data_IF_376404087381
#
_entry.id   IF_376404087381
#
_cell.length_a   1.000
_cell.length_b   1.000
_cell.length_c   1.000
_cell.angle_alpha   90.00
_cell.angle_beta   90.00
_cell.angle_gamma   90.00
#
_symmetry.space_group_name_H-M   'P 1'
#
loop_
_entity.id
_entity.type
_entity.pdbx_description
1 polymer ?
#
# COMPACT_ATOMS: atom_id res chain seq x y z
N UNK A 1 26.88 21.72 -32.61
CA UNK A 1 26.25 21.85 -31.30
C UNK A 1 25.33 20.94 -31.30
N UNK A 2 24.99 19.95 -30.21
CA UNK A 2 23.83 19.23 -30.20
C UNK A 2 22.64 19.81 -30.30
N UNK A 3 21.38 18.79 -31.08
CA UNK A 3 20.46 19.69 -31.39
C UNK A 3 19.63 19.47 -30.52
N UNK A 4 18.27 19.33 -29.99
CA UNK A 4 16.90 18.72 -29.40
C UNK A 4 16.95 17.79 -29.95
N UNK A 5 16.38 16.87 -29.51
CA UNK A 5 15.72 14.91 -30.23
C UNK A 5 14.54 15.34 -30.68
N UNK A 6 13.84 15.21 -31.72
CA UNK A 6 12.69 15.03 -32.21
C UNK A 6 11.45 14.54 -31.11
N UNK A 7 11.61 13.52 -30.14
CA UNK A 7 10.84 13.10 -29.23
C UNK A 7 10.63 14.33 -27.86
N UNK A 8 12.04 15.06 -27.40
CA UNK A 8 12.09 15.80 -26.75
C UNK A 8 11.22 17.57 -27.52
N UNK A 9 11.26 17.40 -28.82
CA UNK A 9 10.50 18.51 -29.35
C UNK A 9 9.02 18.23 -29.07
N UNK A 10 8.44 17.19 -29.70
CA UNK A 10 7.09 17.06 -29.65
C UNK A 10 6.75 17.07 -27.94
N UNK A 11 7.43 16.07 -26.98
CA UNK A 11 6.89 16.39 -25.84
C UNK A 11 6.86 17.66 -25.00
N UNK A 12 7.87 18.70 -25.50
CA UNK A 12 7.94 20.07 -25.62
C UNK A 12 5.88 20.87 -26.15
N UNK A 13 5.74 20.26 -27.27
CA UNK A 13 4.36 20.63 -27.70
C UNK A 13 3.37 20.45 -26.95
N UNK A 14 3.26 19.04 -26.71
CA UNK A 14 2.23 18.68 -26.48
C UNK A 14 1.52 18.46 -24.56
N UNK A 15 2.83 19.50 -23.87
CA UNK A 15 3.21 19.89 -22.55
C UNK A 15 3.40 18.77 -21.55
N UNK A 16 3.70 17.56 -22.13
CA UNK A 16 4.49 16.40 -21.66
C UNK A 16 5.70 16.46 -21.04
N UNK A 17 6.83 17.54 -21.36
CA UNK A 17 7.54 17.33 -20.29
C UNK A 17 7.43 17.71 -18.67
N UNK A 18 8.72 17.04 -17.98
CA UNK A 18 9.00 17.93 -16.73
C UNK A 18 9.39 19.51 -16.71
N UNK A 19 9.05 19.84 -15.90
CA UNK A 19 9.45 21.08 -15.72
C UNK A 19 10.57 21.34 -15.57
N UNK A 20 12.11 20.41 -15.10
CA UNK A 20 13.11 20.60 -15.29
C UNK A 20 13.47 20.67 -16.81
N UNK A 21 13.26 19.69 -17.52
CA UNK A 21 13.59 19.52 -18.71
C UNK A 21 12.89 20.67 -19.88
N UNK A 22 11.98 20.95 -19.25
CA UNK A 22 11.47 21.98 -20.36
C UNK A 22 11.87 23.30 -19.74
N UNK A 23 12.32 23.61 -18.89
CA UNK A 23 13.86 24.63 -18.59
C UNK A 23 14.87 24.74 -19.60
N UNK A 24 15.14 23.47 -19.49
CA UNK A 24 16.71 23.57 -20.63
C UNK A 24 16.05 23.12 -21.66
N UNK A 25 14.99 22.55 -22.32
CA UNK A 25 14.65 23.00 -23.71
C UNK A 25 14.12 24.57 -23.80
N UNK A 26 13.69 25.29 -22.83
CA UNK A 26 13.46 26.27 -23.18
C UNK A 26 14.60 27.17 -23.60
N UNK A 27 16.03 27.34 -22.48
CA UNK A 27 16.91 28.03 -22.32
C UNK A 27 17.91 27.36 -24.19
N UNK A 28 17.56 25.75 -24.48
CA UNK A 28 18.41 25.75 -25.78
C UNK A 28 17.36 26.41 -26.69
N UNK A 29 16.61 26.59 -27.03
CA UNK A 29 15.29 27.14 -27.36
C UNK A 29 15.57 28.39 -27.72
N UNK A 30 16.08 29.27 -27.02
CA UNK A 30 16.50 30.61 -26.80
C UNK A 30 18.21 30.87 -27.61
N UNK A 31 18.49 29.98 -27.70
CA UNK A 31 19.81 30.30 -28.36
C UNK A 31 19.91 29.53 -29.69
N UNK A 32 19.24 28.43 -29.93
CA UNK A 32 18.94 27.52 -31.24
C UNK A 32 18.11 27.62 -32.40
N UNK A 33 19.09 28.81 -33.34
CA UNK A 33 17.94 29.26 -34.50
C UNK A 33 17.15 27.82 -34.87
N UNK A 34 18.32 26.86 -35.43
CA UNK A 34 17.77 25.45 -35.88
C UNK A 34 16.50 24.68 -35.32
N UNK A 35 16.76 24.77 -34.07
CA UNK A 35 15.55 23.73 -33.42
C UNK A 35 13.85 25.24 -33.07
N UNK A 36 14.09 26.57 -33.22
CA UNK A 36 13.26 27.74 -33.25
C UNK A 36 12.68 27.23 -34.52
N UNK A 37 13.07 27.23 -36.12
CA UNK A 37 12.61 26.61 -37.07
C UNK A 37 11.69 25.06 -37.55
N UNK A 38 12.41 24.34 -36.62
CA UNK A 38 11.86 23.13 -36.24
C UNK A 38 10.79 23.07 -35.67
N UNK A 39 10.76 23.49 -34.52
CA UNK A 39 9.62 23.96 -33.47
C UNK A 39 8.69 24.70 -34.49
N UNK A 40 8.73 25.81 -34.88
CA UNK A 40 7.80 26.25 -35.57
C UNK A 40 7.24 25.52 -36.89
N UNK A 41 7.67 24.86 -37.80
CA UNK A 41 7.53 24.02 -38.49
C UNK A 41 6.45 22.36 -37.99
N UNK A 42 6.79 22.07 -36.60
CA UNK A 42 5.73 21.33 -36.05
C UNK A 42 4.27 22.20 -35.54
N UNK A 43 4.48 23.08 -34.82
CA UNK A 43 3.54 24.07 -34.75
C UNK A 43 2.34 24.51 -35.70
N UNK A 44 3.12 24.93 -37.12
CA UNK A 44 1.95 24.80 -38.38
C UNK A 44 1.45 23.49 -38.54
N UNK A 45 2.00 22.49 -38.75
CA UNK A 45 1.14 21.22 -38.72
C UNK A 45 0.46 20.68 -38.40
N UNK A 46 0.79 21.12 -36.47
CA UNK A 46 -0.37 21.11 -35.58
C UNK A 46 -2.00 22.57 -35.73
N UNK A 47 -1.38 22.89 -36.10
CA UNK A 47 -2.16 23.97 -36.70
C UNK A 47 -3.49 23.94 -37.56
N UNK A 48 -2.49 23.15 -38.74
CA UNK A 48 -3.33 22.49 -39.97
C UNK A 48 -4.42 21.25 -39.39
N UNK A 49 -3.91 20.80 -38.86
CA UNK A 49 -4.72 19.56 -38.25
C UNK A 49 -5.88 20.04 -37.55
N UNK A 50 -5.64 20.58 -36.23
CA UNK A 50 -6.55 21.67 -35.41
C UNK A 50 -7.38 22.09 -36.17
N UNK A 51 -6.91 22.79 -37.39
CA UNK A 51 -8.42 22.98 -38.56
C UNK A 51 -8.92 22.31 -39.18
N UNK A 52 -8.34 21.26 -39.39
CA UNK A 52 -9.54 20.05 -40.03
C UNK A 52 -10.83 19.96 -39.85
N UNK A 53 -11.46 19.63 -40.48
CA UNK A 53 -12.89 19.61 -40.30
C UNK A 53 -13.31 18.78 -39.40
N UNK A 54 -13.73 18.51 -38.11
CA UNK A 54 -13.99 17.61 -36.99
C UNK A 54 -14.96 16.61 -37.95
N UNK A 55 -14.44 15.39 -38.08
CA UNK A 55 -15.34 14.26 -38.64
C UNK A 55 -16.96 13.98 -37.99
N UNK A 56 -18.11 14.60 -38.37
CA UNK A 56 -19.50 13.97 -37.70
C UNK A 56 -18.87 12.56 -37.24
N UNK A 57 -19.46 12.23 -35.94
CA UNK A 57 -19.11 10.67 -35.74
C UNK A 57 -20.61 10.27 -36.01
N UNK A 58 -20.16 9.53 -36.89
CA UNK A 58 -21.46 8.51 -37.33
C UNK A 58 -22.35 7.98 -36.71
N UNK A 59 -21.74 7.16 -35.59
CA UNK A 59 -22.34 6.06 -34.95
C UNK A 59 -22.49 6.75 -33.66
N UNK A 60 -23.36 6.88 -33.07
CA UNK A 60 -24.06 7.16 -31.42
C UNK A 60 -23.12 6.16 -30.55
N UNK A 61 -22.35 5.92 -30.09
CA UNK A 61 -21.73 5.13 -29.28
C UNK A 61 -22.19 4.97 -27.74
N UNK A 62 -22.45 6.30 -27.29
CA UNK A 62 -22.91 7.04 -26.01
C UNK A 62 -23.57 5.83 -25.43
N UNK A 63 -24.54 5.28 -25.96
CA UNK A 63 -25.64 4.15 -25.75
C UNK A 63 -25.47 3.13 -25.28
N UNK A 64 -24.43 2.63 -26.37
CA UNK A 64 -24.01 1.29 -26.25
C UNK A 64 -22.85 1.52 -24.87
N UNK A 65 -21.83 2.18 -24.90
CA UNK A 65 -21.13 2.61 -23.42
C UNK A 65 -21.85 2.21 -22.33
N UNK A 66 -22.88 3.31 -22.67
CA UNK A 66 -23.67 3.33 -21.15
C UNK A 66 -24.61 2.70 -20.86
N UNK A 67 -25.17 1.38 -21.24
CA UNK A 67 -25.50 0.19 -21.38
C UNK A 67 -24.64 -0.55 -20.76
N UNK A 68 -23.22 -0.82 -21.63
CA UNK A 68 -22.16 -1.99 -20.90
C UNK A 68 -21.31 -1.53 -19.58
N UNK A 69 -21.26 -0.40 -19.02
CA UNK A 69 -21.01 0.68 -17.76
C UNK A 69 -22.38 0.07 -16.79
N UNK A 70 -23.50 0.11 -17.19
CA UNK A 70 -24.41 -0.36 -16.34
C UNK A 70 -24.69 -1.96 -15.68
N UNK A 71 -24.07 -2.76 -17.30
CA UNK A 71 -24.39 -4.13 -16.77
C UNK A 71 -22.98 -4.38 -15.77
N UNK A 72 -21.81 -4.04 -16.35
CA UNK A 72 -20.83 -4.15 -15.17
C UNK A 72 -21.18 -3.77 -13.50
N UNK A 73 -21.70 -2.29 -13.48
CA UNK A 73 -22.44 -1.88 -12.43
C UNK A 73 -23.20 -2.82 -11.21
N UNK A 74 -23.81 -3.65 -12.48
CA UNK A 74 -24.73 -3.96 -11.86
C UNK A 74 -24.34 -5.73 -11.47
N UNK A 75 -23.57 -6.08 -12.05
CA UNK A 75 -22.83 -7.34 -11.97
C UNK A 75 -22.25 -7.24 -10.51
N UNK A 76 -21.47 -5.73 -10.46
CA UNK A 76 -20.50 -5.47 -9.32
C UNK A 76 -21.30 -5.94 -7.93
N UNK A 77 -22.66 -5.16 -8.13
CA UNK A 77 -23.09 -5.32 -6.48
C UNK A 77 -24.13 -6.64 -5.96
N UNK A 78 -23.83 -7.19 -7.25
CA UNK A 78 -24.32 -9.07 -7.09
C UNK A 78 -23.00 -9.34 -6.10
N UNK A 79 -22.28 -8.54 -5.89
CA UNK A 79 -21.08 -9.35 -4.93
C UNK A 79 -21.10 -8.28 -3.69
N UNK A 80 -22.02 -7.84 -3.09
CA UNK A 80 -22.61 -7.69 -2.22
C UNK A 80 -22.75 -8.11 -0.33
N UNK A 81 -23.26 -9.05 -1.11
CA UNK A 81 -24.24 -10.28 -0.07
C UNK A 81 -23.10 -11.34 0.31
N UNK A 82 -22.42 -11.70 -0.20
CA UNK A 82 -21.15 -12.98 -0.03
C UNK A 82 -20.04 -12.07 0.76
N UNK A 83 -19.75 -10.96 0.70
CA UNK A 83 -19.07 -9.92 1.56
C UNK A 83 -19.68 -10.10 3.15
N UNK A 84 -20.80 -9.49 3.50
CA UNK A 84 -21.08 -9.68 4.61
C UNK A 84 -21.06 -11.28 5.38
N UNK A 85 -21.46 -11.96 4.92
CA UNK A 85 -21.28 -13.76 5.34
C UNK A 85 -19.63 -13.91 5.55
N UNK A 86 -18.63 -12.95 4.82
CA UNK A 86 -17.34 -13.07 5.01
C UNK A 86 -16.89 -12.79 6.15
N UNK A 87 -17.35 -11.52 6.03
CA UNK A 87 -17.12 -10.51 7.49
C UNK A 87 -17.86 -11.27 8.84
N UNK A 88 -19.02 -11.61 8.90
CA UNK A 88 -19.35 -12.59 9.98
C UNK A 88 -18.75 -13.49 10.31
N UNK A 89 -18.08 -14.62 9.31
CA UNK A 89 -17.63 -15.74 9.22
C UNK A 89 -15.95 -15.35 10.12
N UNK A 90 -15.72 -14.33 9.51
CA UNK A 90 -13.97 -13.77 9.95
C UNK A 90 -14.10 -13.31 11.79
N UNK A 91 -15.46 -12.71 12.01
CA UNK A 91 -15.76 -12.07 13.57
C UNK A 91 -15.98 -13.44 14.21
N UNK A 92 -16.54 -14.57 13.50
CA UNK A 92 -16.86 -15.75 14.73
C UNK A 92 -15.08 -16.73 14.80
N UNK A 93 -14.74 -16.32 13.64
CA UNK A 93 -13.49 -17.40 13.73
C UNK A 93 -12.24 -16.99 14.96
N UNK A 94 -12.26 -15.19 14.65
CA UNK A 94 -11.52 -14.34 15.65
C UNK A 94 -12.00 -14.88 17.27
N UNK A 95 -13.24 -14.32 17.17
CA UNK A 95 -14.29 -14.85 18.66
C UNK A 95 -13.59 -16.35 19.04
N UNK A 96 -13.73 -16.77 18.23
CA UNK A 96 -13.25 -18.70 18.59
C UNK A 96 -11.71 -18.61 19.34
N UNK A 97 -11.17 -18.25 18.24
CA UNK A 97 -9.56 -18.21 18.73
C UNK A 97 -9.22 -17.32 19.34
N UNK A 98 -10.12 -16.09 20.32
CA UNK A 98 -9.80 -15.55 21.19
C UNK A 98 -10.15 -16.21 22.52
N UNK A 99 -11.36 -16.87 22.36
CA UNK A 99 -11.69 -18.08 23.50
C UNK A 99 -10.74 -19.26 23.56
N UNK A 100 -10.35 -19.57 22.37
CA UNK A 100 -9.39 -20.89 22.54
C UNK A 100 -8.35 -20.79 23.36
N UNK A 101 -7.50 -19.72 22.97
CA UNK A 101 -6.64 -18.88 23.43
C UNK A 101 -6.16 -17.80 24.40
N UNK A 102 -7.24 -17.68 25.09
CA UNK A 102 -7.90 -17.06 26.51
C UNK A 102 -6.68 -16.92 27.55
N UNK A 103 -6.73 -18.70 27.62
CA UNK A 103 -5.87 -18.93 29.34
C UNK A 103 -4.85 -18.77 29.12
N UNK A 104 -3.89 -18.66 27.68
CA UNK A 104 -2.67 -18.38 27.53
C UNK A 104 -2.07 -17.10 27.52
N UNK A 105 -3.51 -16.58 26.72
CA UNK A 105 -3.65 -14.58 27.08
C UNK A 105 -3.51 -14.01 28.24
N UNK A 106 -3.67 -14.79 29.40
CA UNK A 106 -3.95 -14.46 30.48
C UNK A 106 -2.38 -14.66 31.42
N UNK A 107 -2.11 -16.38 30.97
CA UNK A 107 -0.74 -16.25 30.94
C UNK A 107 0.35 -14.89 30.85
N UNK A 108 0.53 -14.62 29.74
CA UNK A 108 0.92 -13.69 29.23
C UNK A 108 1.09 -12.34 29.80
N UNK A 109 -0.49 -11.98 30.25
CA UNK A 109 -0.97 -10.88 30.72
C UNK A 109 -0.21 -10.48 31.92
N UNK A 110 -0.64 -11.95 32.76
CA UNK A 110 0.13 -11.96 34.17
C UNK A 110 1.41 -11.87 34.42
N UNK A 111 2.39 -12.45 33.69
CA UNK A 111 3.52 -12.37 33.24
C UNK A 111 4.32 -10.87 32.62
N UNK A 112 3.59 -10.61 32.11
CA UNK A 112 3.93 -8.72 31.84
C UNK A 112 3.73 -8.26 32.57
N UNK A 113 2.29 -8.11 33.51
CA UNK A 113 2.12 -7.73 34.67
C UNK A 113 2.88 -7.26 36.00
N UNK A 114 3.10 -9.45 35.88
CA UNK A 114 4.17 -9.04 37.30
C UNK A 114 5.20 -8.71 36.99
N UNK A 115 5.87 -8.19 35.66
CA UNK A 115 6.88 -7.71 35.60
C UNK A 115 7.46 -6.47 35.36
N UNK A 116 6.00 -5.91 34.88
CA UNK A 116 6.04 -4.37 35.45
C UNK A 116 5.57 -3.73 36.51
N UNK A 117 5.27 -4.65 37.89
CA UNK A 117 5.16 -4.31 38.74
C UNK A 117 6.63 -4.23 39.55
N UNK A 118 7.46 -5.69 39.16
CA UNK A 118 8.85 -5.44 39.15
C UNK A 118 9.65 -4.21 38.66
N UNK A 119 9.51 -3.87 37.85
CA UNK A 119 10.25 -2.57 36.94
C UNK A 119 10.06 -1.39 37.62
N UNK A 120 8.78 -1.70 38.24
CA UNK A 120 8.26 -0.38 39.08
C UNK A 120 9.18 0.59 40.13
N UNK A 121 9.78 1.18 40.05
CA UNK A 121 10.57 2.34 40.98
C UNK A 121 11.26 1.53 42.20
N UNK A 122 13.04 1.35 41.39
CA UNK A 122 13.57 1.52 42.46
C UNK A 122 14.89 1.82 41.52
N UNK A 123 14.93 2.80 40.47
CA UNK A 123 16.02 3.87 40.04
C UNK A 123 16.11 4.77 40.66
N UNK A 124 17.05 4.28 41.71
CA UNK A 124 17.46 5.86 42.21
C UNK A 124 18.68 6.45 41.45
N UNK A 125 18.38 7.59 40.88
CA UNK A 125 19.08 8.07 40.14
C UNK A 125 20.57 8.92 41.53
N UNK A 126 21.57 8.23 41.70
CA UNK A 126 22.82 8.52 42.30
C UNK A 126 23.63 9.99 41.97
N UNK A 127 23.73 11.33 42.36
CA UNK A 127 24.38 12.14 41.90
C UNK A 127 25.33 12.55 42.55
N UNK A 128 26.85 12.50 42.20
CA UNK A 128 26.88 12.87 40.29
C UNK A 128 26.82 10.83 39.60
N UNK A 129 26.30 10.84 38.79
CA UNK A 129 26.38 9.45 37.98
C UNK A 129 27.40 9.31 37.90
N UNK A 130 27.89 7.59 38.66
CA UNK A 130 29.24 7.74 38.08
C UNK A 130 28.73 6.13 36.84
N UNK A 131 29.38 5.82 35.95
CA UNK A 131 29.23 4.89 34.35
C UNK A 131 29.01 3.42 35.47
N UNK A 132 30.29 3.14 36.24
CA UNK A 132 30.42 1.74 36.81
C UNK A 132 29.25 1.49 37.53
N UNK A 133 28.70 2.56 38.54
CA UNK A 133 27.38 2.50 39.24
C UNK A 133 26.38 2.21 38.39
N UNK A 134 25.70 3.38 37.08
CA UNK A 134 25.15 3.15 36.19
C UNK A 134 24.99 1.77 35.41
N UNK A 135 26.34 0.99 35.03
CA UNK A 135 26.14 -0.30 34.21
C UNK A 135 26.07 -1.55 35.22
N UNK A 136 26.44 -1.45 36.73
CA UNK A 136 26.21 -2.08 37.70
C UNK A 136 24.29 -2.78 37.76
N UNK A 137 23.79 -1.52 37.78
CA UNK A 137 22.32 -1.00 38.25
C UNK A 137 21.71 -2.11 36.40
N UNK A 138 22.14 -1.53 35.24
CA UNK A 138 21.63 -2.30 33.99
C UNK A 138 21.66 -3.24 33.99
N UNK A 139 22.88 -4.02 34.34
CA UNK A 139 22.96 -5.62 34.16
C UNK A 139 22.25 -6.07 34.85
N UNK A 140 21.88 -5.73 36.42
CA UNK A 140 21.11 -6.38 37.68
C UNK A 140 19.54 -6.30 36.37
N UNK A 141 19.24 -5.51 36.32
CA UNK A 141 17.76 -4.88 35.61
C UNK A 141 17.76 -6.24 34.31
N UNK A 142 18.71 -6.11 33.63
CA UNK A 142 19.28 -7.42 32.13
C UNK A 142 19.11 -8.51 32.66
N UNK A 143 19.52 -9.09 34.15
CA UNK A 143 19.66 -10.27 34.79
C UNK A 143 18.33 -11.09 34.75
N UNK A 144 17.41 -9.74 35.22
CA UNK A 144 16.13 -9.63 36.02
C UNK A 144 14.91 -9.98 35.13
N UNK A 145 15.52 -10.16 33.49
CA UNK A 145 14.55 -10.01 32.87
C UNK A 145 14.19 -11.97 32.55
N UNK A 146 12.84 -11.79 33.01
CA UNK A 146 12.56 -13.36 33.07
C UNK A 146 12.66 -13.79 31.21
N UNK A 147 12.90 -15.34 31.16
CA UNK A 147 12.77 -15.85 30.05
C UNK A 147 11.12 -15.74 29.30
N UNK A 148 10.79 -15.80 28.26
CA UNK A 148 9.49 -15.78 27.94
C UNK A 148 9.03 -17.23 27.86
N UNK A 149 7.39 -17.06 28.51
CA UNK A 149 6.62 -18.22 28.70
C UNK A 149 6.64 -19.07 27.83
N UNK A 150 7.04 -20.25 27.58
CA UNK A 150 7.15 -20.82 26.43
C UNK A 150 5.19 -21.39 25.92
N UNK A 151 5.40 -21.06 24.79
CA UNK A 151 3.97 -21.40 24.03
C UNK A 151 3.61 -22.89 23.86
N UNK A 152 2.93 -23.67 25.16
CA UNK A 152 2.67 -24.89 25.00
C UNK A 152 0.88 -25.23 24.73
N UNK A 153 1.17 -24.98 23.71
CA UNK A 153 -0.13 -25.28 23.35
C UNK A 153 -0.45 -26.42 22.76
N UNK A 154 -1.49 -27.26 23.34
CA UNK A 154 -2.18 -28.45 22.91
C UNK A 154 -1.99 -29.18 20.88
N UNK A 155 -1.81 -29.97 21.00
CA UNK A 155 -1.39 -30.40 19.31
C UNK A 155 -3.18 -30.07 18.71
N UNK A 156 -3.72 -30.28 19.10
CA UNK A 156 -5.52 -29.58 18.32
C UNK A 156 -5.29 -28.15 18.30
N UNK A 157 -4.97 -27.01 18.93
CA UNK A 157 -4.81 -25.71 19.30
C UNK A 157 -4.17 -25.52 17.80
N UNK A 158 -2.93 -26.11 17.72
CA UNK A 158 -2.22 -25.64 16.78
C UNK A 158 -2.53 -26.14 15.64
N UNK A 159 -3.59 -27.65 15.26
CA UNK A 159 -4.26 -27.66 14.28
C UNK A 159 -5.62 -26.63 13.73
N UNK A 160 -5.81 -26.21 15.05
CA UNK A 160 -6.95 -25.03 14.70
C UNK A 160 -6.51 -23.88 14.61
N UNK A 161 -4.92 -23.41 14.95
CA UNK A 161 -4.98 -22.34 14.12
C UNK A 161 -3.77 -22.16 13.00
N UNK A 162 -3.83 -23.40 12.31
CA UNK A 162 -3.00 -23.76 10.92
C UNK A 162 -4.51 -23.70 9.90
N UNK A 163 -5.49 -24.28 10.09
CA UNK A 163 -6.94 -24.49 10.25
C UNK A 163 -7.20 -23.27 9.38
N UNK A 164 -7.70 -22.35 10.57
CA UNK A 164 -8.20 -21.07 10.58
C UNK A 164 -7.03 -20.28 9.60
N UNK A 165 -5.88 -20.22 10.16
CA UNK A 165 -4.93 -19.68 8.92
C UNK A 165 -5.04 -19.82 7.60
N UNK A 166 -5.00 -21.00 7.19
CA UNK A 166 -5.19 -21.98 5.73
C UNK A 166 -6.47 -21.42 5.19
N UNK A 167 -7.52 -21.48 6.13
CA UNK A 167 -9.09 -21.40 5.42
C UNK A 167 -9.08 -19.91 5.20
N UNK A 168 -8.50 -18.84 5.94
CA UNK A 168 -7.85 -17.31 5.80
C UNK A 168 -7.49 -17.36 4.84
N UNK A 169 -6.63 -17.80 4.14
CA UNK A 169 -5.64 -17.40 3.27
C UNK A 169 -6.68 -17.84 1.81
N UNK A 170 -6.82 -19.56 1.79
CA UNK A 170 -7.51 -19.71 0.89
C UNK A 170 -8.97 -19.16 0.44
N UNK A 171 -9.60 -18.29 1.27
CA UNK A 171 -10.62 -17.34 1.03
C UNK A 171 -10.40 -16.23 0.35
N UNK A 172 -9.22 -15.35 0.95
CA UNK A 172 -8.34 -14.69 0.16
C UNK A 172 -7.74 -14.33 -0.95
N UNK A 173 -7.43 -15.47 -1.16
CA UNK A 173 -6.44 -16.08 -2.60
C UNK A 173 -8.08 -16.01 -3.67
N UNK A 174 -8.47 -17.03 -3.31
CA UNK A 174 -9.74 -17.13 -3.75
C UNK A 174 -10.51 -15.86 -4.29
N UNK A 175 -10.54 -15.01 -3.43
CA UNK A 175 -11.18 -13.29 -3.76
C UNK A 175 -10.61 -12.98 -4.94
N UNK A 176 -8.80 -12.62 -4.65
CA UNK A 176 -8.37 -12.42 -5.55
C UNK A 176 -8.21 -12.86 -7.18
N UNK A 177 -8.33 -14.06 -7.18
CA UNK A 177 -8.12 -14.83 -8.33
C UNK A 177 -9.31 -15.19 -9.05
N UNK A 178 -10.61 -14.89 -8.75
CA UNK A 178 -11.91 -14.21 -9.30
C UNK A 178 -12.12 -13.04 -9.80
N UNK A 179 -10.86 -12.04 -9.64
CA UNK A 179 -11.06 -10.82 -10.13
C UNK A 179 -10.35 -10.66 -11.61
N UNK A 180 -9.44 -11.62 -11.77
CA UNK A 180 -8.79 -11.63 -13.27
C UNK A 180 -9.41 -12.36 -14.55
N UNK A 181 -10.66 -13.08 -14.03
CA UNK A 181 -11.21 -13.53 -15.23
C UNK A 181 -12.43 -12.92 -15.67
N UNK A 182 -12.30 -11.49 -15.80
CA UNK A 182 -13.19 -10.62 -16.21
C UNK A 182 -12.98 -9.62 -17.37
#
# INVERSE_FOLDING_TARGET
>A
MAHLDELTLNAYLDDELPASHRAEAEAHLADCPACQAELAALQQLFFALDSAAEAPFTVDVSAAVAQQIAAESANRKQFSVSSGLVLVSELVAAGVLLFLLWPTIQEWLGWIHGWQTQLAWNITWPDPISWAELHEQLSAIIQSIPSLPAIDLATMQWFVLIGVALIIWLAGNRLIFTNDAS
#
